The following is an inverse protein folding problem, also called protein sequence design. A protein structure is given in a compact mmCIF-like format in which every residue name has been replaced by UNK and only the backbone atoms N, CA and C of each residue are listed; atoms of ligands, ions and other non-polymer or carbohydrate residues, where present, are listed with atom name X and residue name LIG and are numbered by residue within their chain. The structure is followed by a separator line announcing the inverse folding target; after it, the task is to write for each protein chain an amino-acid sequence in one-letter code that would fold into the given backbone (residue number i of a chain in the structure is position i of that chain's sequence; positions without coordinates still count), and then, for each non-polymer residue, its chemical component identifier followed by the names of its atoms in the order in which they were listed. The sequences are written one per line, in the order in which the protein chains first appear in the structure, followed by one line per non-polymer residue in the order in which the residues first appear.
data_IF_899020768418
#
_entry.id   IF_899020768418
#
_cell.length_a   1.000
_cell.length_b   1.000
_cell.length_c   1.000
_cell.angle_alpha   90.00
_cell.angle_beta   90.00
_cell.angle_gamma   90.00
#
_symmetry.space_group_name_H-M   'P 1'
#
loop_
_entity.id
_entity.type
_entity.pdbx_description
1 polymer ?
#
# COMPACT_ATOMS: atom_id res chain seq x y z
N UNK A 1 -19.31 7.59 33.85
CA UNK A 1 -20.67 7.84 33.10
C UNK A 1 -20.30 8.86 31.87
N UNK A 2 -20.59 7.75 30.84
CA UNK A 2 -20.60 8.85 29.38
C UNK A 2 -19.35 8.98 28.38
N UNK A 3 -19.33 8.53 27.66
CA UNK A 3 -18.18 9.17 26.22
C UNK A 3 -18.22 8.48 25.68
N UNK A 4 -19.24 7.56 24.32
CA UNK A 4 -18.79 6.92 23.74
C UNK A 4 -20.38 7.54 21.82
N UNK A 5 -18.89 7.89 21.45
CA UNK A 5 -19.66 8.59 20.26
C UNK A 5 -19.66 7.71 18.71
N UNK A 6 -21.39 7.89 18.71
CA UNK A 6 -21.64 6.73 17.13
C UNK A 6 -21.09 8.09 15.93
N UNK A 7 -20.93 7.62 14.85
CA UNK A 7 -21.26 7.94 13.67
C UNK A 7 -22.01 7.33 12.62
N UNK A 8 -23.21 7.62 12.33
CA UNK A 8 -24.42 6.75 11.63
C UNK A 8 -24.67 6.97 10.36
N UNK A 9 -25.03 6.50 9.16
CA UNK A 9 -25.02 6.33 8.02
C UNK A 9 -24.42 7.16 6.77
N UNK A 10 -24.65 6.86 5.83
CA UNK A 10 -25.42 6.88 4.93
C UNK A 10 -25.28 5.80 3.59
N UNK A 11 -26.26 4.64 3.13
CA UNK A 11 -26.22 4.14 1.78
C UNK A 11 -26.79 4.98 0.66
N UNK A 12 -25.89 4.63 -0.31
CA UNK A 12 -26.64 4.86 -1.68
C UNK A 12 -26.63 3.85 -2.69
N UNK A 13 -27.59 3.40 -3.47
CA UNK A 13 -27.56 2.23 -5.07
C UNK A 13 -27.17 2.97 -5.92
N UNK A 14 -26.27 2.30 -6.74
CA UNK A 14 -26.70 1.76 -8.11
C UNK A 14 -26.28 2.90 -9.29
N UNK A 15 -25.96 2.93 -10.42
CA UNK A 15 -26.22 3.49 -11.72
C UNK A 15 -25.61 4.23 -12.30
N UNK A 16 -24.09 4.17 -12.81
CA UNK A 16 -23.95 3.93 -14.21
C UNK A 16 -23.55 6.09 -15.09
N UNK A 17 -22.93 5.71 -15.85
CA UNK A 17 -22.21 6.88 -16.67
C UNK A 17 -21.02 7.77 -16.36
N UNK A 18 -20.45 7.89 -17.73
CA UNK A 18 -19.51 9.07 -18.18
C UNK A 18 -19.16 10.08 -17.28
N UNK A 19 -17.66 9.31 -17.85
CA UNK A 19 -16.43 10.57 -18.36
C UNK A 19 -16.51 11.59 -17.20
N UNK A 20 -15.47 11.89 -16.33
CA UNK A 20 -14.63 12.88 -16.04
C UNK A 20 -12.81 12.36 -15.37
N UNK A 21 -12.37 13.01 -16.39
CA UNK A 21 -10.84 12.76 -16.25
C UNK A 21 -10.52 13.83 -14.55
N UNK A 22 -10.35 12.61 -13.51
CA UNK A 22 -10.15 12.88 -11.92
C UNK A 22 -9.08 13.14 -11.77
N UNK A 23 -9.29 15.22 -11.84
CA UNK A 23 -8.01 15.66 -11.39
C UNK A 23 -6.68 15.23 -10.12
N UNK A 24 -5.80 14.25 -10.64
CA UNK A 24 -5.58 13.30 -9.73
C UNK A 24 -4.52 14.11 -9.14
N UNK A 25 -5.14 14.20 -7.61
CA UNK A 25 -4.59 14.61 -6.41
C UNK A 25 -3.36 14.75 -6.45
N UNK A 26 -2.16 14.82 -5.94
CA UNK A 26 -0.87 14.24 -6.42
C UNK A 26 -0.73 13.40 -4.78
N UNK A 27 -1.11 11.97 -5.03
CA UNK A 27 -1.76 11.03 -3.80
C UNK A 27 -0.10 11.46 -3.49
N UNK A 28 -0.26 11.57 -1.79
CA UNK A 28 0.78 11.45 -1.07
C UNK A 28 2.34 10.96 -1.21
N UNK A 29 3.09 12.10 -1.74
CA UNK A 29 4.52 12.01 -2.15
C UNK A 29 5.20 11.53 -0.78
N UNK A 30 5.45 10.16 0.16
CA UNK A 30 5.80 10.17 1.61
C UNK A 30 7.29 11.30 1.59
N UNK A 31 7.50 12.15 2.41
CA UNK A 31 8.49 12.91 2.17
C UNK A 31 10.09 12.33 1.85
N UNK A 32 10.73 13.15 1.16
CA UNK A 32 11.69 12.39 0.25
C UNK A 32 12.94 11.96 1.53
N UNK A 33 12.94 12.89 2.19
CA UNK A 33 13.55 12.23 4.02
C UNK A 33 13.61 11.51 4.41
N UNK A 34 11.98 11.23 4.33
CA UNK A 34 12.12 9.77 4.94
C UNK A 34 11.99 8.33 4.56
N UNK A 35 11.98 8.56 3.16
CA UNK A 35 12.72 7.66 1.92
C UNK A 35 13.54 7.45 2.07
N UNK A 36 14.17 8.67 1.98
CA UNK A 36 16.39 8.82 2.23
C UNK A 36 16.70 7.74 3.48
N UNK A 37 15.65 8.08 4.91
CA UNK A 37 16.11 7.40 6.10
C UNK A 37 15.79 6.22 6.13
N UNK A 38 15.32 5.08 5.34
CA UNK A 38 15.07 4.00 5.02
C UNK A 38 15.93 3.21 3.99
N UNK A 39 16.90 3.85 3.32
CA UNK A 39 17.81 3.50 2.43
C UNK A 39 18.98 2.51 3.05
N UNK A 40 18.58 1.11 2.70
CA UNK A 40 19.72 0.02 3.12
C UNK A 40 18.88 -0.71 4.09
N UNK A 41 17.87 0.09 4.63
CA UNK A 41 16.88 -0.90 5.34
C UNK A 41 15.91 -2.06 4.46
N UNK A 42 14.79 -3.11 5.53
CA UNK A 42 14.62 -3.91 4.69
C UNK A 42 13.03 -3.03 5.25
N UNK A 43 12.14 -2.59 3.87
CA UNK A 43 11.10 -2.33 3.93
C UNK A 43 9.60 -3.20 3.40
N UNK A 44 8.71 -2.31 3.87
CA UNK A 44 7.32 -3.18 3.26
C UNK A 44 6.61 -1.68 2.92
N UNK A 45 6.07 -2.25 1.48
CA UNK A 45 5.80 -1.43 0.54
C UNK A 45 4.12 -2.10 0.21
N UNK A 46 3.32 -1.05 0.61
CA UNK A 46 2.29 -1.36 0.15
C UNK A 46 1.47 -1.15 -1.02
N UNK A 47 1.04 -1.93 -1.95
CA UNK A 47 0.71 -1.46 -3.35
C UNK A 47 -0.63 -0.96 -3.14
N UNK A 48 -1.00 0.46 -3.78
CA UNK A 48 -2.33 0.85 -4.05
C UNK A 48 -3.48 -0.11 -4.52
N UNK A 49 -3.03 -1.79 -5.22
CA UNK A 49 -3.54 -2.29 -6.31
C UNK A 49 -3.93 -3.65 -5.58
N UNK A 50 -4.81 -3.92 -5.16
CA UNK A 50 -5.51 -5.43 -4.86
C UNK A 50 -4.75 -5.96 -4.02
N UNK A 51 -4.32 -5.61 -3.18
CA UNK A 51 -3.91 -5.91 -1.30
C UNK A 51 -2.29 -6.48 -1.31
N UNK A 52 -1.91 -5.83 -2.56
CA UNK A 52 -0.11 -6.64 -2.91
C UNK A 52 0.55 -5.67 -1.87
N UNK A 53 1.49 -6.36 -1.58
CA UNK A 53 2.54 -5.82 -0.80
C UNK A 53 3.90 -6.30 -1.07
N UNK A 54 4.83 -5.56 -1.31
CA UNK A 54 6.35 -6.00 -1.67
C UNK A 54 7.23 -5.60 -0.74
N UNK A 55 7.72 -7.09 -0.33
CA UNK A 55 8.72 -6.86 1.13
C UNK A 55 10.41 -6.61 0.46
N UNK A 56 11.17 -6.01 0.94
CA UNK A 56 12.64 -5.97 0.14
C UNK A 56 13.80 -4.81 0.75
N UNK A 57 14.47 -4.41 0.29
CA UNK A 57 15.73 -3.78 1.18
C UNK A 57 15.93 -2.57 -0.26
N UNK A 58 15.37 -1.06 0.81
CA UNK A 58 15.97 -0.03 -0.23
C UNK A 58 17.05 0.40 -0.22
N UNK A 59 17.01 0.64 -1.74
CA UNK A 59 18.30 0.61 -2.16
C UNK A 59 18.59 1.91 -2.90
N UNK A 60 17.77 2.47 -3.69
CA UNK A 60 17.73 3.68 -3.92
C UNK A 60 16.16 4.46 -4.56
N UNK A 61 16.20 5.92 -4.07
CA UNK A 61 15.11 6.26 -4.46
C UNK A 61 14.71 7.43 -5.43
N UNK A 62 14.35 7.62 -6.33
CA UNK A 62 14.03 8.74 -7.15
C UNK A 62 13.86 9.98 -6.19
N UNK A 63 14.19 10.98 -6.56
CA UNK A 63 14.11 12.46 -5.93
C UNK A 63 13.35 13.37 -6.65
N UNK A 64 12.69 12.99 -7.98
CA UNK A 64 11.54 13.18 -8.37
C UNK A 64 10.28 12.83 -8.07
N UNK A 65 10.67 11.89 -8.45
CA UNK A 65 9.15 10.63 -8.53
C UNK A 65 8.93 10.13 -7.19
N UNK A 66 9.31 10.30 -6.48
CA UNK A 66 9.82 9.05 -5.40
C UNK A 66 9.26 7.88 -6.05
N UNK A 67 9.89 7.25 -6.72
CA UNK A 67 10.22 5.79 -7.72
C UNK A 67 10.86 5.00 -6.62
N UNK A 68 11.00 4.02 -6.35
CA UNK A 68 12.19 3.32 -4.81
C UNK A 68 12.31 1.74 -5.78
N UNK A 69 13.83 1.72 -5.76
CA UNK A 69 14.54 0.13 -6.11
C UNK A 69 14.33 -0.35 -4.05
N UNK A 70 13.83 -1.34 -5.06
CA UNK A 70 14.02 -2.51 -3.96
C UNK A 70 14.69 -3.79 -4.23
N UNK A 71 15.48 -4.12 -3.45
CA UNK A 71 16.46 -5.75 -3.47
C UNK A 71 15.84 -6.45 -2.89
N UNK A 72 16.32 -7.97 -2.98
CA UNK A 72 15.63 -9.58 -2.22
C UNK A 72 14.48 -9.03 -1.78
N UNK A 73 13.51 -9.01 -3.47
CA UNK A 73 12.21 -8.87 -2.83
C UNK A 73 11.28 -9.63 -2.80
N UNK A 74 10.31 -10.18 -1.70
CA UNK A 74 9.25 -10.83 -1.64
C UNK A 74 8.12 -10.51 -1.97
N UNK A 75 7.21 -10.54 -3.29
CA UNK A 75 5.49 -10.56 -3.25
C UNK A 75 5.13 -10.98 -2.60
N UNK A 76 3.80 -10.25 -1.69
CA UNK A 76 2.55 -11.28 -1.02
C UNK A 76 1.37 -10.51 -1.62
N UNK A 77 -0.02 -11.35 -1.63
CA UNK A 77 -0.99 -10.90 -1.82
C UNK A 77 -1.31 -11.27 -0.15
N UNK A 78 -2.52 -10.33 0.20
CA UNK A 78 -3.41 -10.66 1.23
C UNK A 78 -4.48 -10.77 0.63
N UNK A 79 -4.97 -12.10 1.49
CA UNK A 79 -6.58 -12.69 1.51
C UNK A 79 -6.81 -12.30 2.36
N UNK A 80 -8.03 -11.47 2.41
CA UNK A 80 -9.05 -11.32 4.12
C UNK A 80 -9.75 -12.70 3.79
N UNK A 81 -9.69 -13.41 5.00
CA UNK A 81 -10.11 -14.40 5.19
C UNK A 81 -11.80 -14.47 5.34
N UNK A 82 -12.40 -15.66 4.90
CA UNK A 82 -14.00 -15.82 4.93
C UNK A 82 -14.21 -15.98 6.98
N UNK A 83 -14.90 -15.12 6.98
CA UNK A 83 -14.70 -14.91 8.85
C UNK A 83 -15.77 -16.37 8.96
N UNK A 84 -14.31 -17.05 9.61
CA UNK A 84 -14.83 -18.40 10.47
C UNK A 84 -14.88 -17.67 11.55
N UNK A 85 -15.90 -17.63 11.94
CA UNK A 85 -16.40 -16.72 13.28
C UNK A 85 -16.36 -14.88 13.16
N UNK A 86 -15.94 -14.61 14.80
CA UNK A 86 -15.79 -13.06 14.92
C UNK A 86 -14.37 -12.78 14.91
N UNK A 87 -13.42 -13.42 13.86
CA UNK A 87 -12.00 -12.86 14.00
C UNK A 87 -12.03 -13.25 12.46
N UNK A 88 -11.82 -12.14 12.02
CA UNK A 88 -11.48 -12.22 10.61
C UNK A 88 -9.95 -12.06 10.32
N UNK A 89 -9.33 -13.24 10.30
CA UNK A 89 -7.58 -13.09 9.83
C UNK A 89 -7.18 -12.88 8.57
N UNK A 90 -6.57 -12.04 8.64
CA UNK A 90 -6.20 -12.09 7.25
C UNK A 90 -4.52 -12.60 6.85
N UNK A 91 -4.60 -13.54 5.97
CA UNK A 91 -3.62 -14.49 5.60
C UNK A 91 -2.75 -13.91 4.55
N UNK A 92 -1.26 -13.39 4.79
CA UNK A 92 -0.60 -12.86 3.25
C UNK A 92 0.09 -14.09 3.25
N UNK A 93 -0.08 -14.38 1.87
CA UNK A 93 0.70 -15.65 0.93
C UNK A 93 1.73 -14.97 -0.48
N UNK A 94 2.56 -15.80 0.01
CA UNK A 94 4.22 -15.39 -0.97
C UNK A 94 3.37 -15.53 -2.38
N UNK A 95 3.66 -14.98 -3.48
CA UNK A 95 3.30 -15.12 -4.65
C UNK A 95 4.95 -15.49 -5.36
N UNK A 96 5.50 -14.83 -5.22
CA UNK A 96 6.95 -14.95 -5.62
C UNK A 96 8.17 -14.12 -5.12
N UNK A 97 9.05 -13.79 -5.48
CA UNK A 97 10.86 -13.34 -5.08
C UNK A 97 11.07 -13.15 -6.41
N UNK A 98 12.16 -12.15 -6.08
CA UNK A 98 12.54 -11.16 -7.42
C UNK A 98 14.13 -10.86 -6.35
N UNK A 99 14.49 -10.84 -7.30
CA UNK A 99 16.29 -10.41 -7.17
C UNK A 99 15.90 -9.15 -6.61
N UNK A 100 15.59 -7.94 -7.71
CA UNK A 100 15.32 -6.61 -7.78
C UNK A 100 13.59 -6.38 -8.09
N UNK A 101 13.63 -5.40 -7.82
CA UNK A 101 12.27 -4.79 -8.45
C UNK A 101 12.11 -3.21 -7.97
N UNK A 102 11.92 -2.80 -9.57
CA UNK A 102 11.39 -1.06 -9.25
C UNK A 102 10.09 -0.75 -9.20
N UNK A 103 9.77 0.15 -8.24
CA UNK A 103 8.18 0.42 -7.90
C UNK A 103 8.13 1.61 -7.93
N UNK A 104 6.99 1.96 -9.27
CA UNK A 104 6.40 3.15 -8.90
C UNK A 104 5.50 4.01 -8.44
N UNK A 105 6.17 5.22 -8.27
CA UNK A 105 5.45 6.26 -6.79
C UNK A 105 3.81 5.98 -6.94
N UNK A 106 3.61 5.97 -8.32
CA UNK A 106 1.90 6.12 -8.26
C UNK A 106 0.96 4.90 -7.79
N UNK A 107 1.83 3.65 -7.72
CA UNK A 107 1.09 2.61 -7.12
C UNK A 107 1.76 2.12 -5.57
N UNK A 108 2.36 3.00 -5.05
CA UNK A 108 2.85 3.10 -3.34
C UNK A 108 1.82 3.74 -2.72
N UNK A 109 0.85 2.88 -1.96
CA UNK A 109 0.10 3.18 -0.96
C UNK A 109 0.97 3.97 0.46
N UNK A 110 2.08 2.55 1.12
CA UNK A 110 2.31 3.16 1.87
C UNK A 110 3.32 2.18 2.21
N UNK A 111 4.61 3.26 2.29
CA UNK A 111 6.41 2.33 2.66
C UNK A 111 6.34 2.15 4.49
N UNK A 112 6.58 0.91 5.56
CA UNK A 112 6.97 0.78 6.42
C UNK A 112 7.94 0.13 6.38
N UNK A 113 8.89 0.34 8.05
CA UNK A 113 10.10 -0.59 8.24
C UNK A 113 9.60 -2.05 8.09
N UNK A 114 9.84 -2.82 7.72
CA UNK A 114 9.90 -4.16 7.75
C UNK A 114 10.16 -4.92 9.39
#
# INVERSE_FOLDING_TARGET
MSGNVKLNAIASAATSAAKKKADEKPRAILPHEFLLSLHGRRVTVFLSYQNHELEGTLMAVDADKGDVFLENVVHFVWSHGVAVGNVKEGRRTELRRCSSAMVNSRYIEIITPA
#
